data_IF_191509891253
#
_entry.id   IF_191509891253
#
_cell.length_a   1.000
_cell.length_b   1.000
_cell.length_c   1.000
_cell.angle_alpha   90.00
_cell.angle_beta   90.00
_cell.angle_gamma   90.00
#
_symmetry.space_group_name_H-M   'P 1'
#
loop_
_entity.id
_entity.type
_entity.pdbx_description
1 polymer ?
#
# COMPACT_ATOMS: atom_id res chain seq x y z
N UNK A 1 4.35 12.59 -3.33
CA UNK A 1 3.19 10.86 -3.33
C UNK A 1 2.12 11.52 -2.15
N UNK A 2 1.29 10.75 -2.04
CA UNK A 2 0.27 11.02 -1.80
C UNK A 2 0.08 9.73 -0.09
N UNK A 3 -0.37 10.02 1.17
CA UNK A 3 0.21 8.66 2.07
C UNK A 3 -1.03 7.62 1.75
N UNK A 4 -1.15 6.19 2.10
CA UNK A 4 -2.26 5.34 1.86
C UNK A 4 -3.12 5.93 3.08
N UNK A 5 -4.30 5.53 3.21
CA UNK A 5 -4.99 5.45 4.23
C UNK A 5 -4.71 3.79 4.66
N UNK A 6 -4.40 3.44 5.63
CA UNK A 6 -3.88 2.04 6.32
C UNK A 6 -4.79 0.53 6.33
N UNK A 7 -6.25 2.09 6.97
CA UNK A 7 -6.96 0.81 7.24
C UNK A 7 -8.15 0.62 6.33
N UNK A 8 -8.47 1.59 4.89
CA UNK A 8 -9.28 1.55 3.61
C UNK A 8 -8.12 0.63 2.95
N UNK A 9 -7.02 0.47 2.74
CA UNK A 9 -6.40 0.16 1.93
C UNK A 9 -5.96 -1.89 2.60
N UNK A 10 -5.99 -1.83 3.72
CA UNK A 10 -6.06 -3.20 4.72
C UNK A 10 -7.02 -3.71 4.27
N UNK A 11 -8.43 -3.00 4.20
CA UNK A 11 -10.18 -3.72 4.22
C UNK A 11 -10.28 -3.91 3.30
N UNK A 12 -9.82 -2.88 1.85
CA UNK A 12 -10.02 -2.95 0.21
C UNK A 12 -9.10 -4.70 0.32
N UNK A 13 -8.07 -4.47 0.46
CA UNK A 13 -7.09 -5.79 -0.38
C UNK A 13 -7.66 -7.26 0.53
N UNK A 14 -7.87 -7.09 1.81
CA UNK A 14 -9.00 -8.19 2.30
C UNK A 14 -10.39 -8.77 1.73
N UNK A 15 -10.98 -7.78 1.13
CA UNK A 15 -11.91 -7.39 0.31
C UNK A 15 -12.08 -8.54 -0.75
N UNK A 16 -10.92 -8.06 -1.62
CA UNK A 16 -10.39 -8.31 -2.77
C UNK A 16 -10.08 -10.13 -3.26
N UNK A 17 -9.11 -10.12 -1.62
CA UNK A 17 -8.51 -11.43 -1.44
C UNK A 17 -9.36 -12.93 -0.91
N UNK A 18 -10.33 -12.05 -0.41
CA UNK A 18 -11.32 -13.09 -0.01
C UNK A 18 -12.25 -13.09 -0.41
N UNK A 19 -12.98 -12.47 -1.44
CA UNK A 19 -13.99 -12.64 -2.68
C UNK A 19 -13.03 -13.51 -3.91
N UNK A 20 -11.85 -13.31 -3.88
CA UNK A 20 -11.26 -14.51 -5.03
C UNK A 20 -11.17 -15.67 -4.20
N UNK A 21 -10.47 -15.69 -3.09
CA UNK A 21 -10.36 -17.06 -2.15
C UNK A 21 -12.04 -17.87 -2.50
N UNK A 22 -12.76 -16.87 -1.95
CA UNK A 22 -14.45 -17.67 -2.09
C UNK A 22 -14.89 -18.19 -3.61
N UNK A 23 -14.16 -17.48 -4.39
CA UNK A 23 -14.76 -17.65 -5.84
C UNK A 23 -14.13 -19.02 -6.25
N UNK A 24 -12.83 -18.77 -5.87
CA UNK A 24 -11.66 -20.36 -6.37
C UNK A 24 -11.76 -21.48 -5.71
N UNK A 25 -12.75 -21.53 -4.62
CA UNK A 25 -13.37 -22.58 -3.38
C UNK A 25 -14.33 -23.05 -4.28
N UNK A 26 -15.46 -22.20 -4.92
CA UNK A 26 -16.42 -22.56 -5.72
C UNK A 26 -16.01 -23.50 -6.66
N UNK A 27 -15.28 -22.91 -7.60
CA UNK A 27 -14.51 -23.66 -9.33
C UNK A 27 -14.02 -25.09 -8.70
N UNK A 28 -13.30 -24.92 -7.30
CA UNK A 28 -12.50 -26.20 -7.22
C UNK A 28 -13.61 -27.23 -6.83
N UNK A 29 -14.75 -26.47 -6.01
CA UNK A 29 -15.55 -27.68 -5.55
C UNK A 29 -16.00 -27.98 -7.12
N UNK A 30 -16.38 -27.37 -8.26
CA UNK A 30 -17.30 -27.63 -9.50
C UNK A 30 -16.47 -28.11 -10.27
N UNK A 31 -15.13 -28.10 -10.40
CA UNK A 31 -14.13 -28.70 -11.69
C UNK A 31 -12.77 -29.13 -11.04
N UNK A 32 -12.32 -28.98 -10.29
CA UNK A 32 -11.26 -29.06 -9.57
C UNK A 32 -11.16 -30.09 -8.57
N UNK A 33 -12.36 -31.04 -8.40
CA UNK A 33 -12.37 -32.06 -7.07
C UNK A 33 -11.23 -32.62 -7.33
N UNK A 34 -10.54 -32.37 -5.98
CA UNK A 34 -9.49 -33.42 -5.84
C UNK A 34 -7.96 -32.64 -6.06
N UNK A 35 -7.66 -31.73 -6.86
CA UNK A 35 -6.75 -30.99 -7.14
C UNK A 35 -5.96 -30.80 -6.54
N UNK A 36 -4.62 -30.46 -6.90
CA UNK A 36 -3.40 -29.81 -6.09
C UNK A 36 -3.66 -28.48 -4.98
N UNK A 37 -4.60 -27.59 -6.05
CA UNK A 37 -4.77 -26.62 -5.57
C UNK A 37 -5.83 -26.63 -4.27
N UNK A 38 -6.52 -27.01 -4.11
CA UNK A 38 -7.52 -27.46 -3.30
C UNK A 38 -6.86 -28.09 -1.40
N UNK A 39 -5.74 -29.29 -1.88
CA UNK A 39 -4.97 -29.58 -1.35
C UNK A 39 -3.93 -28.23 -0.42
N UNK A 40 -3.58 -27.69 -1.29
CA UNK A 40 -2.69 -26.38 -0.52
C UNK A 40 -3.32 -25.53 0.27
N UNK A 41 -4.70 -25.47 -0.27
CA UNK A 41 -5.60 -24.37 0.97
C UNK A 41 -5.71 -24.90 2.00
N UNK A 42 -5.93 -26.45 2.14
CA UNK A 42 -6.07 -26.82 3.27
C UNK A 42 -5.10 -26.80 4.29
N UNK A 43 -3.79 -26.98 3.97
CA UNK A 43 -3.22 -26.88 4.37
C UNK A 43 -2.80 -25.47 5.38
N UNK A 44 -2.89 -23.97 4.72
CA UNK A 44 -2.96 -22.72 4.79
C UNK A 44 -4.33 -22.63 5.68
N UNK A 45 -5.11 -22.44 5.23
CA UNK A 45 -6.40 -21.96 5.85
C UNK A 45 -7.18 -23.19 6.90
N UNK A 46 -7.28 -23.38 7.77
CA UNK A 46 -7.68 -24.08 8.74
C UNK A 46 -8.99 -24.21 8.38
N UNK A 47 -9.63 -25.21 8.00
CA UNK A 47 -11.16 -25.93 8.76
C UNK A 47 -11.69 -25.49 6.62
N UNK A 48 -10.96 -25.00 5.93
CA UNK A 48 -10.93 -25.17 4.18
C UNK A 48 -11.49 -26.35 3.42
N UNK A 49 -12.53 -26.70 3.28
CA UNK A 49 -12.59 -27.97 2.23
C UNK A 49 -13.33 -27.73 0.74
N UNK A 50 -13.84 -27.93 -0.48
CA UNK A 50 -14.07 -27.17 -1.66
C UNK A 50 -15.56 -27.85 -0.90
N UNK A 51 -15.81 -27.24 -0.29
CA UNK A 51 -17.70 -27.10 -0.06
C UNK A 51 -17.86 -25.20 -0.21
N UNK A 52 -19.42 -25.27 -0.24
CA UNK A 52 -19.70 -23.99 0.10
C UNK A 52 -19.23 -23.24 1.17
N UNK A 53 -19.28 -24.30 2.71
CA UNK A 53 -18.81 -23.86 3.50
C UNK A 53 -17.60 -23.87 3.99
N UNK A 54 -16.98 -24.63 3.30
CA UNK A 54 -15.58 -25.11 3.25
C UNK A 54 -14.75 -23.39 2.37
N UNK A 55 -15.85 -23.06 1.37
CA UNK A 55 -15.02 -21.48 0.59
C UNK A 55 -15.60 -20.54 1.36
N UNK A 56 -16.52 -20.44 2.45
CA UNK A 56 -16.82 -19.05 3.57
C UNK A 56 -15.34 -18.88 4.40
N UNK A 57 -15.15 -19.86 5.18
CA UNK A 57 -14.29 -20.35 5.87
C UNK A 57 -13.45 -19.73 5.34
N UNK A 58 -12.65 -20.14 3.81
CA UNK A 58 -11.59 -19.75 3.43
C UNK A 58 -11.66 -18.34 2.87
N UNK A 59 -12.73 -18.03 2.72
CA UNK A 59 -12.78 -16.68 2.31
C UNK A 59 -12.74 -15.52 3.81
N UNK A 60 -13.02 -16.23 4.88
CA UNK A 60 -12.83 -15.39 6.19
C UNK A 60 -11.55 -15.23 6.42
N UNK A 61 -10.75 -16.49 6.48
CA UNK A 61 -9.34 -17.11 6.47
C UNK A 61 -8.52 -15.75 5.62
N UNK A 62 -8.79 -15.95 4.13
CA UNK A 62 -7.91 -14.68 3.65
C UNK A 62 -8.55 -13.59 3.14
N UNK A 63 -9.53 -12.94 4.02
CA UNK A 63 -9.66 -12.22 4.43
C UNK A 63 -8.95 -11.59 5.36
N UNK A 64 -8.75 -12.38 6.36
CA UNK A 64 -7.69 -11.97 7.70
C UNK A 64 -6.27 -11.91 7.58
N UNK A 65 -5.81 -12.90 6.49
CA UNK A 65 -4.36 -13.07 6.45
C UNK A 65 -4.21 -11.50 5.27
N UNK A 66 -5.25 -10.98 4.23
CA UNK A 66 -4.97 -10.29 2.95
C UNK A 66 -5.12 -8.65 4.04
N UNK A 67 -5.95 -8.60 5.02
CA UNK A 67 -5.98 -7.06 5.91
C UNK A 67 -5.32 -7.28 6.67
N UNK A 68 -4.60 -8.06 7.52
CA UNK A 68 -3.42 -8.12 8.08
C UNK A 68 -1.65 -7.06 7.09
N UNK A 69 -1.55 -8.39 6.08
CA UNK A 69 -0.51 -8.01 5.28
C UNK A 69 -0.92 -6.53 4.23
N UNK A 70 -1.83 -6.38 4.27
CA UNK A 70 -2.34 -4.72 3.52
C UNK A 70 -2.00 -3.48 4.88
N UNK A 71 -2.38 -4.23 5.85
CA UNK A 71 -1.63 -3.06 6.97
C UNK A 71 -0.72 -2.66 7.35
N UNK A 72 0.03 -4.29 7.10
CA UNK A 72 1.92 -3.85 7.10
C UNK A 72 2.37 -3.62 5.91
N UNK A 73 1.52 -3.54 5.01
CA UNK A 73 2.53 -2.88 3.32
C UNK A 73 2.06 -1.34 3.10
N UNK A 74 0.76 -1.04 3.56
CA UNK A 74 0.65 0.54 3.88
C UNK A 74 1.47 1.10 4.89
N UNK A 75 1.75 0.90 6.28
CA UNK A 75 2.26 1.29 7.22
C UNK A 75 3.74 1.67 6.19
N UNK A 76 4.36 0.36 6.07
CA UNK A 76 5.89 0.02 5.39
C UNK A 76 5.56 1.07 4.25
N UNK A 77 5.04 1.11 3.26
CA UNK A 77 4.90 2.19 1.92
C UNK A 77 4.57 3.63 2.65
N UNK A 78 3.71 4.10 3.55
CA UNK A 78 3.58 5.43 3.85
C UNK A 78 5.16 5.67 4.88
N UNK A 79 5.80 4.62 5.57
CA UNK A 79 7.00 5.15 6.03
C UNK A 79 7.82 5.51 5.11
N UNK A 80 8.14 5.15 3.81
CA UNK A 80 9.08 5.26 3.07
C UNK A 80 8.64 6.14 2.08
N UNK A 81 7.53 6.81 2.04
CA UNK A 81 7.11 7.78 1.46
C UNK A 81 7.93 9.13 2.05
N UNK A 82 7.41 8.99 3.74
CA UNK A 82 8.03 10.00 4.75
C UNK A 82 9.38 10.63 4.92
N UNK A 83 10.20 9.19 4.56
CA UNK A 83 11.26 9.29 4.65
C UNK A 83 11.66 10.00 3.48
N UNK A 84 11.61 9.70 2.24
CA UNK A 84 11.71 10.17 0.37
C UNK A 84 11.26 12.10 0.99
N UNK A 85 9.75 12.19 1.68
CA UNK A 85 9.48 13.35 1.63
C UNK A 85 10.51 14.17 2.40
N UNK A 86 11.12 13.81 3.63
CA UNK A 86 11.92 14.46 4.51
C UNK A 86 13.17 14.77 3.41
N UNK A 87 13.62 13.72 2.66
CA UNK A 87 15.21 13.90 2.43
C UNK A 87 14.95 15.04 1.08
N UNK A 88 13.78 15.39 0.52
CA UNK A 88 13.11 16.00 -0.89
C UNK A 88 13.37 17.41 -0.07
N UNK A 89 12.61 17.75 0.84
CA UNK A 89 12.28 18.67 1.94
C UNK A 89 13.51 19.59 1.98
N UNK A 90 14.69 18.60 2.88
CA UNK A 90 15.83 18.88 2.86
C UNK A 90 17.16 19.54 2.14
N UNK A 91 16.59 18.95 0.16
CA UNK A 91 17.44 19.29 -0.96
C UNK A 91 16.96 20.51 -0.87
N UNK A 92 15.31 21.23 -1.30
CA UNK A 92 14.19 22.27 -1.71
C UNK A 92 15.21 23.40 -0.26
N UNK A 93 14.82 23.20 1.07
CA UNK A 93 15.19 24.08 1.53
C UNK A 93 17.00 24.42 1.47
N UNK A 94 18.21 23.81 1.22
CA UNK A 94 19.39 23.79 0.85
C UNK A 94 19.65 24.66 -0.58
N UNK A 95 18.65 24.39 -1.59
CA UNK A 95 18.15 25.41 -2.95
C UNK A 95 18.06 26.70 -2.66
N UNK A 96 17.03 26.82 -1.80
CA UNK A 96 16.17 27.66 -1.04
C UNK A 96 16.96 28.93 -0.57
N UNK A 97 17.64 28.54 0.10
CA UNK A 97 19.04 29.20 0.59
C UNK A 97 19.94 29.67 -0.22
N UNK A 98 20.48 28.52 -0.92
CA UNK A 98 21.37 29.11 -2.48
C UNK A 98 20.54 30.53 -2.73
N UNK A 99 19.71 30.09 -3.12
CA UNK A 99 18.75 31.30 -3.84
C UNK A 99 18.56 32.07 -3.64
N UNK A 100 18.64 32.36 -2.00
CA UNK A 100 18.11 33.74 -0.82
C UNK A 100 19.88 34.30 -1.09
N UNK A 101 20.82 33.68 -1.08
CA UNK A 101 22.04 34.06 -1.17
C UNK A 101 22.34 35.07 -2.60
N UNK A 102 22.02 33.75 -3.71
CA UNK A 102 22.27 34.89 -5.03
C UNK A 102 21.26 36.10 -5.40
N UNK A 103 20.05 36.47 -4.72
CA UNK A 103 19.10 37.54 -4.57
C UNK A 103 20.18 38.85 -3.66
N UNK A 104 20.74 38.49 -3.02
CA UNK A 104 21.23 39.39 -1.92
C UNK A 104 20.33 39.49 -0.52
N UNK A 105 20.21 38.30 -0.30
CA UNK A 105 18.94 38.48 0.88
C UNK A 105 17.90 39.24 1.37
N UNK A 106 17.30 39.23 0.18
CA UNK A 106 15.73 40.32 0.51
C UNK A 106 15.12 39.58 1.66
N UNK A 107 14.54 40.77 2.15
CA UNK A 107 13.70 39.89 3.62
C UNK A 107 12.65 38.98 3.46
N UNK A 108 11.80 39.34 2.47
CA UNK A 108 10.76 39.14 2.29
C UNK A 108 10.39 37.69 1.24
N UNK A 109 11.50 37.05 1.01
CA UNK A 109 11.62 36.35 -0.20
C UNK A 109 11.66 35.01 -0.10
N UNK A 110 11.07 34.79 1.15
CA UNK A 110 11.36 33.26 1.78
C UNK A 110 10.45 31.89 1.67
N UNK A 111 9.53 32.47 0.82
CA UNK A 111 8.39 31.39 0.30
C UNK A 111 8.28 31.58 -1.32
N UNK A 112 9.14 32.86 -2.10
CA UNK A 112 9.49 32.68 -3.39
C UNK A 112 10.28 31.49 -3.97
N UNK A 113 11.47 31.66 -2.89
CA UNK A 113 12.82 31.05 -3.10
C UNK A 113 12.61 29.55 -2.73
N UNK A 114 11.35 29.22 -1.85
CA UNK A 114 10.86 27.66 -1.24
C UNK A 114 10.20 27.49 -3.01
N UNK A 115 9.41 28.10 -3.90
CA UNK A 115 8.75 27.40 -4.86
C UNK A 115 9.95 27.53 -5.84
N UNK A 116 10.49 28.35 -6.32
CA UNK A 116 11.63 28.14 -6.94
C UNK A 116 12.18 27.02 -6.97
N UNK A 117 13.00 26.47 -5.74
CA UNK A 117 13.53 25.46 -5.52
C UNK A 117 13.37 24.40 -5.61
N UNK A 118 11.53 24.40 -4.97
CA UNK A 118 10.65 23.22 -5.20
C UNK A 118 10.50 22.65 -6.85
N UNK A 119 10.00 23.75 -7.66
CA UNK A 119 9.93 23.55 -9.29
C UNK A 119 11.60 22.84 -9.87
N UNK A 120 12.61 23.63 -9.50
CA UNK A 120 13.58 22.85 -9.48
C UNK A 120 14.06 21.27 -9.21
N UNK A 121 13.53 20.91 -8.31
CA UNK A 121 14.05 19.76 -7.80
C UNK A 121 12.79 18.75 -8.02
N UNK A 122 11.35 19.15 -8.30
CA UNK A 122 10.35 18.49 -8.96
C UNK A 122 10.11 18.36 -10.15
N UNK A 123 11.12 18.98 -10.96
CA UNK A 123 11.21 19.04 -12.29
C UNK A 123 9.24 19.05 -13.25
N UNK A 124 9.09 20.13 -12.13
CA UNK A 124 7.65 20.87 -12.88
C UNK A 124 7.43 22.19 -12.86
#
# INVERSE_FOLDING_TARGET
MAKLDVKAFGLALGFVWGGLTFLLGLLDMMYFCGNSWGKMMTMVYIGYRPTIIGSIIGAAWGFVYAAILGFIVARLYNRLVEENRVETDKKIAALAKKIWEKKGKPANSSADNWREAEKIIKGC
#
